data_IF_046528255280
#
_entry.id   IF_046528255280
#
_cell.length_a   1.000
_cell.length_b   1.000
_cell.length_c   1.000
_cell.angle_alpha   90.00
_cell.angle_beta   90.00
_cell.angle_gamma   90.00
#
_symmetry.space_group_name_H-M   'P 1'
#
loop_
_entity.id
_entity.type
_entity.pdbx_description
1 polymer ?
#
# COMPACT_ATOMS: atom_id res chain seq x y z
N UNK A 1 -0.39 19.01 16.25
CA UNK A 1 -0.94 19.41 17.45
C UNK A 1 -1.81 18.21 17.55
N UNK A 2 -1.68 16.98 18.38
CA UNK A 2 -2.08 15.50 18.16
C UNK A 2 -3.87 15.75 18.15
N UNK A 3 -4.49 14.85 17.38
CA UNK A 3 -4.93 14.30 18.01
C UNK A 3 -5.20 12.55 17.12
N UNK A 4 -4.41 11.55 17.47
CA UNK A 4 -4.86 10.23 17.35
C UNK A 4 -5.28 9.41 18.35
N UNK A 5 -6.02 8.92 17.84
CA UNK A 5 -7.19 7.96 18.55
C UNK A 5 -6.69 6.99 18.95
N UNK A 6 -6.72 6.55 19.73
CA UNK A 6 -6.75 5.19 20.44
C UNK A 6 -6.94 4.09 19.82
N UNK A 7 -6.09 3.53 19.05
CA UNK A 7 -6.23 2.32 18.13
C UNK A 7 -5.09 1.90 17.24
N UNK A 8 -4.19 0.70 17.94
CA UNK A 8 -3.06 0.11 17.48
C UNK A 8 -1.73 0.66 17.36
N UNK A 9 -1.46 1.39 18.13
CA UNK A 9 0.25 1.75 18.26
C UNK A 9 1.26 0.45 18.11
N UNK A 10 0.35 -1.01 17.68
CA UNK A 10 1.87 -1.44 17.78
C UNK A 10 2.18 -2.08 16.15
N UNK A 11 1.07 -1.91 15.56
CA UNK A 11 0.79 -1.74 13.90
C UNK A 11 1.50 -0.63 13.49
N UNK A 12 1.42 0.60 13.98
CA UNK A 12 2.10 1.78 13.63
C UNK A 12 3.76 1.90 14.00
N UNK A 13 3.62 0.79 14.62
CA UNK A 13 5.56 1.00 15.39
C UNK A 13 6.44 -0.05 14.29
N UNK A 14 5.45 -1.30 14.32
CA UNK A 14 6.23 -1.79 12.80
C UNK A 14 6.11 -1.70 11.87
N UNK A 15 5.33 -0.83 11.57
CA UNK A 15 5.17 -0.01 10.31
C UNK A 15 6.44 0.57 10.01
N UNK A 16 6.80 1.57 11.38
CA UNK A 16 8.04 2.64 11.62
C UNK A 16 9.21 1.55 11.77
N UNK A 17 9.48 0.42 12.01
CA UNK A 17 10.50 -0.61 12.08
C UNK A 17 10.78 -0.69 10.97
N UNK A 18 9.93 -1.30 10.28
CA UNK A 18 10.09 -1.59 8.66
C UNK A 18 10.71 -0.65 7.76
N UNK A 19 10.00 0.54 7.84
CA UNK A 19 10.71 1.88 7.38
C UNK A 19 12.35 1.85 7.24
N UNK A 20 13.25 1.27 7.82
CA UNK A 20 14.34 2.01 8.23
C UNK A 20 15.31 1.21 7.21
N UNK A 21 14.57 0.48 6.41
CA UNK A 21 15.69 -0.43 5.66
C UNK A 21 15.07 -0.42 3.95
N UNK A 22 14.18 0.91 3.52
CA UNK A 22 13.94 1.14 2.23
C UNK A 22 14.91 1.92 2.02
N UNK A 23 16.18 1.70 1.12
CA UNK A 23 17.11 2.29 0.15
C UNK A 23 16.36 3.28 -0.26
N UNK A 24 16.68 4.41 -0.41
CA UNK A 24 16.07 5.52 -1.08
C UNK A 24 16.32 5.60 -2.75
N UNK A 25 16.93 3.90 -3.46
CA UNK A 25 17.22 3.49 -4.63
C UNK A 25 16.17 2.96 -4.97
N UNK A 26 15.56 1.85 -3.89
CA UNK A 26 14.40 1.45 -4.44
C UNK A 26 13.30 2.18 -5.20
N UNK A 27 13.04 3.32 -4.49
CA UNK A 27 11.84 4.42 -5.39
C UNK A 27 12.43 5.38 -6.15
N UNK A 28 13.92 5.27 -6.17
CA UNK A 28 14.03 5.85 -7.88
C UNK A 28 13.93 5.60 -8.97
N UNK A 29 14.09 4.12 -9.20
CA UNK A 29 13.47 3.65 -9.99
C UNK A 29 11.85 3.45 -10.72
N UNK A 30 11.18 4.21 -9.59
CA UNK A 30 9.71 4.32 -9.84
C UNK A 30 9.20 5.74 -11.03
N UNK A 31 10.60 6.48 -11.10
CA UNK A 31 10.68 7.66 -11.78
C UNK A 31 9.37 7.59 -13.36
N UNK A 32 9.41 5.97 -13.57
CA UNK A 32 8.85 6.09 -15.00
C UNK A 32 7.25 5.44 -14.87
N UNK A 33 6.84 5.35 -13.51
CA UNK A 33 5.32 5.71 -12.86
C UNK A 33 4.67 6.95 -13.40
N UNK A 34 3.59 7.29 -13.95
CA UNK A 34 2.99 8.51 -14.10
C UNK A 34 2.49 8.74 -12.84
N UNK A 35 2.11 10.15 -12.62
CA UNK A 35 1.73 10.56 -11.97
C UNK A 35 0.03 10.47 -12.31
N UNK A 36 -0.93 10.30 -11.65
CA UNK A 36 -1.97 10.09 -11.60
C UNK A 36 -3.21 11.68 -11.78
N UNK A 37 -3.36 11.60 -13.02
CA UNK A 37 -3.96 13.69 -12.78
C UNK A 37 -5.42 13.34 -13.62
N UNK A 38 -5.56 11.99 -13.74
CA UNK A 38 -7.35 11.69 -13.70
C UNK A 38 -7.67 11.02 -15.12
N UNK A 39 -7.19 11.55 -16.55
CA UNK A 39 -7.43 11.04 -17.59
C UNK A 39 -6.74 10.01 -17.70
N UNK A 40 -5.36 9.34 -16.99
CA UNK A 40 -4.61 8.35 -17.21
C UNK A 40 -4.76 7.08 -16.77
N UNK A 41 -6.18 6.74 -15.88
CA UNK A 41 -6.14 6.06 -14.98
C UNK A 41 -5.55 5.05 -15.63
N UNK A 42 -6.06 4.10 -16.60
CA UNK A 42 -5.45 2.94 -17.24
C UNK A 42 -4.62 2.70 -17.25
N UNK A 43 -3.79 3.87 -17.89
CA UNK A 43 -1.65 3.41 -18.09
C UNK A 43 -1.15 3.96 -16.48
N UNK A 44 -2.10 4.49 -15.74
CA UNK A 44 -1.01 4.66 -14.25
C UNK A 44 -1.57 3.12 -13.56
N UNK A 45 -2.61 2.64 -13.84
CA UNK A 45 -3.10 1.16 -12.68
C UNK A 45 -1.70 0.16 -13.45
N UNK A 46 -2.22 -0.01 -15.09
CA UNK A 46 -1.16 -0.59 -15.47
C UNK A 46 0.30 -0.59 -15.07
N UNK A 47 0.64 0.45 -15.10
CA UNK A 47 2.48 0.93 -14.91
C UNK A 47 2.63 0.54 -13.16
N UNK A 48 1.48 1.15 -12.15
CA UNK A 48 1.50 0.84 -10.53
C UNK A 48 1.84 -0.93 -10.51
N UNK A 49 0.54 -1.83 -10.84
CA UNK A 49 0.52 -3.32 -10.67
C UNK A 49 1.82 -3.48 -11.32
N UNK A 50 2.23 -3.43 -12.69
CA UNK A 50 3.62 -3.76 -13.23
C UNK A 50 4.96 -3.15 -11.99
N UNK A 51 4.96 -2.26 -11.59
CA UNK A 51 6.47 -1.52 -10.50
C UNK A 51 6.20 -2.72 -9.47
N UNK A 52 5.08 -2.81 -8.91
CA UNK A 52 4.28 -3.66 -7.39
C UNK A 52 5.24 -4.88 -7.63
N UNK A 53 4.76 -5.70 -9.04
CA UNK A 53 5.17 -6.95 -9.12
C UNK A 53 6.67 -6.97 -9.40
N UNK A 54 7.42 -5.67 -9.88
CA UNK A 54 8.58 -6.25 -10.41
C UNK A 54 9.68 -5.89 -8.51
N UNK A 55 8.81 -5.44 -8.22
CA UNK A 55 9.37 -5.26 -6.64
C UNK A 55 9.02 -6.09 -5.38
N UNK A 56 8.48 -7.71 -5.83
CA UNK A 56 7.41 -8.32 -4.80
C UNK A 56 7.03 -7.74 -4.02
N UNK A 57 6.01 -6.53 -4.47
CA UNK A 57 5.16 -5.71 -3.42
C UNK A 57 3.78 -6.13 -3.75
N UNK A 58 3.32 -6.79 -4.70
CA UNK A 58 2.04 -6.86 -4.94
C UNK A 58 1.27 -8.18 -4.25
N UNK A 59 1.61 -9.18 -3.36
CA UNK A 59 1.20 -10.23 -2.45
C UNK A 59 -0.12 -9.64 -1.84
N UNK A 60 -0.04 -8.32 -0.79
CA UNK A 60 -1.47 -7.90 -0.66
C UNK A 60 -2.42 -7.31 -1.65
N UNK A 61 -2.24 -6.95 -3.12
CA UNK A 61 -2.92 -7.33 -3.96
C UNK A 61 -3.65 -8.32 -4.80
N UNK A 62 -2.72 -9.77 -4.11
CA UNK A 62 -3.51 -10.67 -4.77
C UNK A 62 -4.14 -11.77 -3.87
N UNK A 63 -3.51 -11.34 -1.93
CA UNK A 63 -4.25 -12.29 -1.44
C UNK A 63 -4.94 -11.66 -0.46
N UNK A 64 -5.89 -12.03 0.31
CA UNK A 64 -6.75 -11.59 1.30
C UNK A 64 -5.79 -11.49 2.77
N UNK A 65 -5.95 -10.82 3.41
CA UNK A 65 -5.65 -10.15 4.77
C UNK A 65 -5.43 -11.37 5.19
N UNK A 66 -4.35 -11.96 6.21
CA UNK A 66 -4.26 -13.31 6.50
C UNK A 66 -5.34 -13.63 8.14
N UNK A 67 -5.58 -14.30 8.60
CA UNK A 67 -5.93 -14.18 9.94
C UNK A 67 -4.98 -13.81 11.22
N UNK A 68 -5.37 -12.96 11.63
CA UNK A 68 -4.72 -12.29 13.15
C UNK A 68 -4.05 -12.99 13.94
N UNK A 69 -2.47 -12.77 14.09
CA UNK A 69 -1.89 -13.53 14.54
C UNK A 69 -2.33 -13.77 16.05
N UNK A 70 -1.87 -15.26 16.73
CA UNK A 70 -2.53 -15.31 17.68
C UNK A 70 -1.17 -16.00 18.80
N UNK A 71 -0.88 -15.87 20.14
CA UNK A 71 0.06 -16.07 20.80
C UNK A 71 0.53 -18.12 20.46
N UNK A 72 -0.20 -18.69 19.94
CA UNK A 72 -0.10 -19.78 19.34
C UNK A 72 0.44 -20.33 18.00
N UNK A 73 0.21 -18.78 17.44
CA UNK A 73 0.95 -18.78 16.15
C UNK A 73 1.94 -19.80 15.71
N UNK A 74 1.87 -20.72 14.34
CA UNK A 74 3.57 -21.18 14.23
C UNK A 74 4.20 -20.08 13.29
N UNK A 75 5.35 -20.18 13.44
CA UNK A 75 6.62 -19.38 12.90
C UNK A 75 6.08 -19.29 11.42
N UNK A 76 5.67 -20.25 10.74
CA UNK A 76 4.99 -19.94 9.13
C UNK A 76 3.70 -19.01 9.22
N UNK A 77 3.25 -19.05 10.15
CA UNK A 77 1.81 -18.24 9.95
C UNK A 77 2.31 -16.52 10.44
N UNK A 78 3.58 -16.73 11.55
CA UNK A 78 3.66 -15.18 11.15
C UNK A 78 4.74 -14.78 9.74
N UNK A 79 5.36 -15.44 9.69
CA UNK A 79 6.24 -15.49 8.41
C UNK A 79 5.16 -15.02 7.50
N UNK A 80 4.84 -15.30 6.95
CA UNK A 80 3.26 -14.94 6.04
C UNK A 80 2.63 -13.85 6.31
N UNK A 81 2.26 -13.29 7.55
CA UNK A 81 1.74 -12.17 8.04
C UNK A 81 2.24 -10.92 7.57
N UNK A 82 4.20 -11.10 8.30
CA UNK A 82 4.95 -10.39 8.18
C UNK A 82 5.19 -10.05 6.57
N UNK A 83 5.18 -10.85 5.94
CA UNK A 83 5.30 -10.64 4.54
C UNK A 83 3.91 -10.31 3.75
N UNK A 84 3.13 -10.26 4.16
CA UNK A 84 1.60 -9.84 3.58
C UNK A 84 1.47 -8.14 4.27
N UNK A 85 1.86 -7.97 5.58
CA UNK A 85 1.76 -6.55 6.03
C UNK A 85 3.10 -6.03 5.19
N UNK A 86 4.09 -6.14 4.98
CA UNK A 86 4.80 -5.46 4.31
C UNK A 86 4.68 -5.18 3.25
N UNK A 87 4.08 -5.98 2.27
CA UNK A 87 4.00 -6.15 0.69
C UNK A 87 2.70 -4.86 0.97
N UNK A 88 1.47 -4.81 2.03
CA UNK A 88 0.28 -3.85 1.87
C UNK A 88 1.05 -2.48 2.25
N UNK A 89 1.66 -1.96 3.35
CA UNK A 89 2.28 -1.19 3.67
C UNK A 89 3.38 -0.13 2.36
N UNK A 90 4.02 -1.25 1.97
CA UNK A 90 5.20 -0.38 0.58
C UNK A 90 3.89 -0.34 -0.27
N UNK A 91 3.07 -0.88 -1.13
CA UNK A 91 2.52 -0.67 -2.09
C UNK A 91 1.42 0.33 -1.70
N UNK A 92 0.98 0.45 -0.78
CA UNK A 92 0.05 1.74 -0.10
C UNK A 92 0.76 3.16 -0.22
N UNK A 93 2.30 2.97 0.57
CA UNK A 93 3.44 4.03 -0.37
C UNK A 93 3.51 4.55 -1.28
N UNK A 94 3.42 3.49 -1.89
CA UNK A 94 3.99 3.83 -3.40
C UNK A 94 2.56 4.30 -4.41
N UNK A 95 1.75 3.55 -4.18
CA UNK A 95 0.80 3.97 -4.97
C UNK A 95 -0.12 5.52 -5.04
N UNK A 96 0.32 6.32 -3.25
CA UNK A 96 -0.04 7.67 -2.45
C UNK A 96 0.70 7.85 -2.93
N UNK A 97 1.89 8.07 -2.78
CA UNK A 97 3.23 8.72 -3.79
C UNK A 97 2.68 9.10 -5.43
N UNK A 98 2.29 8.14 -6.26
CA UNK A 98 1.89 8.41 -7.24
C UNK A 98 0.57 8.75 -7.57
N UNK A 99 -0.09 9.35 -6.82
CA UNK A 99 -1.72 9.78 -6.83
C UNK A 99 -1.56 11.04 -6.42
N UNK A 100 -2.21 12.02 -7.34
CA UNK A 100 -2.35 13.75 -7.23
C UNK A 100 -2.82 13.69 -6.13
N UNK A 101 -2.64 14.93 -4.87
CA UNK A 101 -2.67 15.12 -4.07
C UNK A 101 -4.52 15.28 -3.53
N UNK A 102 -4.89 16.25 -4.99
CA UNK A 102 -6.59 16.45 -4.75
C UNK A 102 -7.48 15.36 -4.46
N UNK A 103 -6.71 14.01 -5.83
CA UNK A 103 -7.52 12.81 -5.59
C UNK A 103 -7.19 12.06 -4.47
N UNK A 104 -5.94 12.09 -3.78
CA UNK A 104 -5.77 11.32 -2.98
C UNK A 104 -6.59 11.42 -1.23
N UNK A 105 -6.83 13.68 -1.42
CA UNK A 105 -8.17 13.49 -0.61
C UNK A 105 -9.36 13.63 -0.54
N UNK A 106 -9.90 13.26 -1.56
CA UNK A 106 -11.16 12.53 -1.73
C UNK A 106 -11.28 11.58 -1.26
N UNK A 107 -10.01 10.69 -1.10
CA UNK A 107 -10.48 9.12 -0.69
C UNK A 107 -10.19 9.20 0.66
N UNK A 108 -11.10 8.06 1.57
CA UNK A 108 -11.10 7.74 3.04
C UNK A 108 -9.97 7.13 3.27
N UNK A 109 -9.46 7.68 4.55
CA UNK A 109 -7.93 6.59 4.73
C UNK A 109 -8.13 5.55 4.87
N UNK A 110 -7.18 4.69 4.13
CA UNK A 110 -7.70 3.04 3.97
C UNK A 110 -6.19 2.14 4.51
N UNK A 111 -6.59 1.59 5.38
CA UNK A 111 -5.12 0.91 6.16
C UNK A 111 -4.70 -0.06 4.97
N UNK A 112 -5.72 -0.68 3.98
CA UNK A 112 -5.21 -1.73 3.01
C UNK A 112 -5.12 -1.07 1.66
N UNK A 113 -4.16 -1.49 1.21
CA UNK A 113 -3.80 -0.70 -0.87
C UNK A 113 -4.74 -1.33 -1.62
N UNK A 114 -5.27 -2.84 -1.31
CA UNK A 114 -6.42 -2.94 -2.49
C UNK A 114 -7.69 -2.41 -2.01
N UNK A 115 -8.22 -1.61 -0.91
CA UNK A 115 -9.14 -0.85 -0.75
C UNK A 115 -8.79 0.28 -1.13
N UNK A 116 -7.75 0.92 -0.99
CA UNK A 116 -6.98 1.93 -1.67
C UNK A 116 -7.28 2.08 -2.77
N UNK A 117 -6.62 0.76 -4.10
CA UNK A 117 -7.11 1.07 -5.54
C UNK A 117 -8.34 1.10 -5.33
N UNK A 118 -9.17 0.42 -5.21
CA UNK A 118 -10.73 0.37 -5.11
C UNK A 118 -11.52 1.70 -5.15
N UNK A 119 -11.23 2.12 -4.23
CA UNK A 119 -11.55 3.84 -4.24
C UNK A 119 -10.81 4.32 -4.96
N UNK A 120 -9.66 4.70 -5.67
CA UNK A 120 -9.16 5.33 -7.04
C UNK A 120 -10.71 4.51 -7.99
N UNK A 121 -10.55 3.47 -8.37
CA UNK A 121 -11.02 2.74 -9.33
C UNK A 121 -12.56 3.23 -9.35
N UNK A 122 -12.82 3.45 -8.49
CA UNK A 122 -14.60 3.99 -7.96
C UNK A 122 -14.88 5.56 -8.91
N UNK A 123 -13.61 6.73 -8.55
CA UNK A 123 -13.50 8.01 -9.10
C UNK A 123 -13.56 7.66 -10.66
N UNK A 124 -12.68 6.82 -11.18
CA UNK A 124 -12.27 6.83 -12.34
C UNK A 124 -12.84 6.08 -13.31
N UNK A 125 -13.75 4.67 -13.03
CA UNK A 125 -14.77 3.35 -13.56
C UNK A 125 -15.94 4.18 -14.27
N UNK A 126 -16.91 5.18 -13.15
CA UNK A 126 -17.66 5.58 -13.52
C UNK A 126 -18.13 6.78 -14.13
N UNK A 127 -17.13 7.01 -15.71
CA UNK A 127 -17.46 7.74 -16.42
C UNK A 127 -17.32 6.99 -17.65
#
# INVERSE_FOLDING_TARGET
MLVMSCGDNRRQLACWKQLSVISSSVFNDTSHVPMLSGDNYADWKEKIIFTLGCMDLDLALRVEEPPALTESSKTQEKDINDQWERSNCLSLMLVKSHTCKSIRGSILECPKVTDFMKAIEEQFCFF
#
